data_IF_626766892354
#
_entry.id   IF_626766892354
#
_cell.length_a   1.000
_cell.length_b   1.000
_cell.length_c   1.000
_cell.angle_alpha   90.00
_cell.angle_beta   90.00
_cell.angle_gamma   90.00
#
_symmetry.space_group_name_H-M   'P 1'
#
loop_
_entity.id
_entity.type
_entity.pdbx_description
1 polymer ?
#
# COMPACT_ATOMS: atom_id res chain seq x y z
N UNK A 1 -100.17 -14.16 45.82
CA UNK A 1 -100.26 -15.05 44.70
C UNK A 1 -99.76 -14.63 43.55
N UNK A 2 -99.11 -13.45 43.45
CA UNK A 2 -98.82 -12.53 42.07
C UNK A 2 -97.32 -11.73 42.20
N UNK A 3 -96.19 -12.76 42.70
CA UNK A 3 -95.02 -12.05 42.16
C UNK A 3 -93.89 -13.30 42.05
N UNK A 4 -94.79 -14.83 42.01
CA UNK A 4 -93.97 -15.79 40.75
C UNK A 4 -94.66 -15.65 39.06
N UNK A 5 -95.38 -14.98 38.81
CA UNK A 5 -95.57 -14.51 37.28
C UNK A 5 -94.87 -13.72 36.61
N UNK A 6 -94.53 -12.78 37.32
CA UNK A 6 -93.23 -11.40 36.83
C UNK A 6 -92.26 -11.47 36.64
N UNK A 7 -91.45 -12.84 37.57
CA UNK A 7 -89.97 -13.52 37.75
C UNK A 7 -90.05 -13.88 36.30
N UNK A 8 -90.83 -14.67 36.00
CA UNK A 8 -90.48 -15.61 34.90
C UNK A 8 -90.95 -14.76 33.34
N UNK A 9 -91.77 -14.11 33.60
CA UNK A 9 -91.36 -12.66 32.48
C UNK A 9 -89.96 -12.02 32.11
N UNK A 10 -89.63 -12.03 33.02
CA UNK A 10 -88.45 -10.64 32.76
C UNK A 10 -87.15 -11.72 32.62
N UNK A 11 -86.96 -12.73 32.74
CA UNK A 11 -86.16 -13.54 32.80
C UNK A 11 -86.37 -14.46 30.95
N UNK A 12 -87.23 -14.47 31.03
CA UNK A 12 -87.70 -14.99 29.21
C UNK A 12 -87.30 -13.87 28.35
N UNK A 13 -87.62 -12.47 28.81
CA UNK A 13 -87.67 -11.59 27.90
C UNK A 13 -85.65 -11.09 27.86
N UNK A 14 -85.00 -11.82 29.03
CA UNK A 14 -83.75 -11.35 28.95
C UNK A 14 -82.71 -12.49 28.23
N UNK A 15 -83.07 -13.74 28.30
CA UNK A 15 -83.03 -14.63 27.71
C UNK A 15 -83.17 -14.83 26.12
N UNK A 16 -84.08 -14.20 25.51
CA UNK A 16 -84.35 -13.62 24.16
C UNK A 16 -83.32 -12.55 24.02
N UNK A 17 -83.24 -11.81 24.50
CA UNK A 17 -82.27 -10.65 23.66
C UNK A 17 -80.86 -11.15 24.14
N UNK A 18 -80.11 -12.14 24.87
CA UNK A 18 -79.27 -12.60 25.02
C UNK A 18 -78.55 -13.47 23.71
N UNK A 19 -79.65 -14.18 23.12
CA UNK A 19 -79.65 -15.11 22.28
C UNK A 19 -80.00 -14.64 20.99
N UNK A 20 -80.62 -13.04 20.92
CA UNK A 20 -80.39 -12.22 19.33
C UNK A 20 -79.29 -11.76 19.41
N UNK A 21 -78.34 -11.08 20.38
CA UNK A 21 -76.80 -10.46 20.73
C UNK A 21 -76.13 -11.07 20.15
N UNK A 22 -76.12 -13.00 20.67
CA UNK A 22 -75.30 -14.01 20.12
C UNK A 22 -75.69 -14.26 18.72
N UNK A 23 -76.91 -14.35 18.27
CA UNK A 23 -76.85 -14.81 16.78
C UNK A 23 -76.35 -13.70 16.26
N UNK A 24 -76.29 -12.48 16.54
CA UNK A 24 -76.37 -11.32 15.54
C UNK A 24 -74.48 -10.92 15.65
N UNK A 25 -73.81 -11.76 16.62
CA UNK A 25 -72.08 -11.47 16.79
C UNK A 25 -71.75 -12.81 15.93
N UNK A 26 -72.41 -13.74 15.82
CA UNK A 26 -71.89 -14.84 15.60
C UNK A 26 -72.21 -14.53 13.45
N UNK A 27 -73.07 -13.80 13.23
CA UNK A 27 -72.96 -13.79 11.35
C UNK A 27 -72.00 -12.52 11.37
N UNK A 28 -71.05 -11.74 11.71
CA UNK A 28 -70.50 -10.93 11.66
C UNK A 28 -68.99 -11.14 11.43
N UNK A 29 -68.59 -12.75 12.14
CA UNK A 29 -67.18 -12.80 12.03
C UNK A 29 -66.89 -13.70 10.54
N UNK A 30 -67.21 -14.48 10.35
CA UNK A 30 -66.84 -15.52 8.73
C UNK A 30 -66.73 -13.99 7.37
N UNK A 31 -67.19 -13.24 7.38
CA UNK A 31 -66.93 -12.18 6.32
C UNK A 31 -65.65 -11.29 6.82
N UNK A 32 -65.54 -10.80 7.73
CA UNK A 32 -64.13 -10.26 7.93
C UNK A 32 -62.95 -10.88 8.13
N UNK A 33 -63.12 -12.30 8.38
CA UNK A 33 -62.00 -13.21 8.36
C UNK A 33 -61.50 -13.60 6.83
N UNK A 34 -62.67 -13.80 5.60
CA UNK A 34 -62.32 -14.51 4.43
C UNK A 34 -62.06 -13.40 3.90
N UNK A 35 -62.27 -11.62 4.16
CA UNK A 35 -61.28 -10.26 3.82
C UNK A 35 -60.42 -10.59 4.06
N UNK A 36 -59.90 -10.65 5.40
CA UNK A 36 -59.01 -10.94 5.62
C UNK A 36 -57.92 -11.99 5.12
N UNK A 37 -57.93 -13.07 4.86
CA UNK A 37 -57.62 -13.93 4.06
C UNK A 37 -57.19 -13.79 2.72
N UNK A 38 -57.96 -13.46 2.04
CA UNK A 38 -57.79 -12.74 0.72
C UNK A 38 -57.01 -11.87 0.53
N UNK A 39 -56.86 -10.91 1.51
CA UNK A 39 -55.47 -9.92 1.27
C UNK A 39 -53.98 -10.58 1.83
N UNK A 40 -53.79 -11.45 2.52
CA UNK A 40 -52.58 -12.29 2.95
C UNK A 40 -51.34 -12.38 1.73
N UNK A 41 -51.81 -13.68 0.66
CA UNK A 41 -51.59 -13.55 -0.70
C UNK A 41 -50.72 -12.57 -1.15
N UNK A 42 -51.85 -11.59 -1.87
CA UNK A 42 -50.88 -10.51 -2.30
C UNK A 42 -49.83 -9.48 -1.69
N UNK A 43 -49.78 -9.81 -0.39
CA UNK A 43 -49.02 -8.70 0.37
C UNK A 43 -47.74 -9.79 0.44
N UNK A 44 -47.62 -11.11 1.05
CA UNK A 44 -46.63 -12.21 0.39
C UNK A 44 -45.82 -12.11 -0.60
N UNK A 45 -46.67 -12.13 -1.10
CA UNK A 45 -45.89 -11.89 -2.79
C UNK A 45 -45.63 -10.61 -3.43
N UNK A 46 -45.66 -9.71 -2.86
CA UNK A 46 -45.01 -8.06 -2.80
C UNK A 46 -43.88 -8.40 -1.90
N UNK A 47 -43.74 -8.58 -0.72
CA UNK A 47 -42.68 -8.78 -0.15
C UNK A 47 -41.30 -9.70 -0.71
N UNK A 48 -41.62 -10.50 -1.22
CA UNK A 48 -41.09 -11.99 -2.04
C UNK A 48 -40.54 -10.82 -2.77
N UNK A 49 -41.03 -10.01 -3.66
CA UNK A 49 -40.25 -9.00 -4.98
C UNK A 49 -39.47 -8.07 -4.47
N UNK A 50 -39.84 -7.61 -2.99
CA UNK A 50 -38.92 -6.71 -2.38
C UNK A 50 -37.51 -7.30 -2.49
N UNK A 51 -38.07 -8.70 -1.81
CA UNK A 51 -36.45 -9.41 -1.12
C UNK A 51 -35.55 -9.85 -2.08
N UNK A 52 -36.29 -9.73 -3.31
CA UNK A 52 -35.62 -10.62 -4.71
C UNK A 52 -35.00 -9.34 -5.14
N UNK A 53 -35.48 -8.30 -5.70
CA UNK A 53 -35.06 -6.70 -6.03
C UNK A 53 -34.07 -6.69 -4.87
N UNK A 54 -34.22 -6.45 -3.65
CA UNK A 54 -32.61 -6.39 -3.02
C UNK A 54 -31.67 -7.25 -3.01
N UNK A 55 -31.54 -8.23 -3.11
CA UNK A 55 -30.73 -9.46 -3.40
C UNK A 55 -30.18 -8.98 -4.64
N UNK A 56 -30.86 -8.94 -5.61
CA UNK A 56 -30.27 -8.95 -7.40
C UNK A 56 -29.59 -7.21 -6.93
N UNK A 57 -30.19 -6.17 -6.38
CA UNK A 57 -28.96 -5.15 -6.24
C UNK A 57 -28.08 -5.13 -5.43
N UNK A 58 -27.74 -5.84 -4.18
CA UNK A 58 -26.76 -6.37 -4.00
C UNK A 58 -25.42 -6.97 -4.38
N UNK A 59 -26.44 -8.25 -5.32
CA UNK A 59 -25.10 -8.82 -6.53
C UNK A 59 -24.65 -8.06 -7.40
N UNK A 60 -25.56 -7.03 -7.77
CA UNK A 60 -25.00 -5.94 -9.21
C UNK A 60 -24.13 -5.04 -8.35
N UNK A 61 -24.56 -4.60 -7.41
CA UNK A 61 -23.34 -3.58 -6.19
C UNK A 61 -21.82 -4.47 -6.44
N UNK A 62 -22.17 -6.16 -5.44
CA UNK A 62 -20.98 -6.71 -5.51
C UNK A 62 -19.91 -6.84 -6.73
N UNK A 63 -21.01 -6.91 -7.79
CA UNK A 63 -20.36 -7.26 -9.19
C UNK A 63 -19.63 -5.92 -9.85
N UNK A 64 -20.54 -4.68 -9.45
CA UNK A 64 -19.29 -3.53 -9.72
C UNK A 64 -18.17 -3.10 -8.72
N UNK A 65 -18.55 -3.54 -7.70
CA UNK A 65 -17.01 -3.19 -6.65
C UNK A 65 -16.02 -4.53 -7.01
N UNK A 66 -16.15 -5.75 -7.35
CA UNK A 66 -15.01 -6.35 -8.25
C UNK A 66 -14.41 -6.09 -9.07
N UNK A 67 -15.18 -5.57 -10.06
CA UNK A 67 -15.29 -5.20 -11.70
C UNK A 67 -14.09 -3.86 -11.25
N UNK A 68 -14.43 -2.86 -10.62
CA UNK A 68 -14.16 -1.85 -10.14
C UNK A 68 -12.52 -1.94 -9.29
N UNK A 69 -12.66 -3.14 -8.34
CA UNK A 69 -11.17 -3.25 -7.76
C UNK A 69 -10.48 -3.91 -8.50
N UNK A 70 -10.86 -4.68 -9.85
CA UNK A 70 -10.11 -5.63 -10.88
C UNK A 70 -9.49 -4.99 -11.94
N UNK A 71 -10.12 -3.34 -12.37
CA UNK A 71 -10.00 -2.16 -13.20
C UNK A 71 -8.35 -1.71 -12.59
N UNK A 72 -9.28 -1.40 -11.51
CA UNK A 72 -8.29 -0.85 -10.34
C UNK A 72 -6.43 -1.62 -10.31
N UNK A 73 -6.37 -3.12 -9.83
CA UNK A 73 -5.73 -3.52 -10.08
C UNK A 73 -4.68 -3.52 -11.51
N UNK A 74 -5.50 -4.00 -12.44
CA UNK A 74 -4.76 -3.95 -13.81
C UNK A 74 -4.25 -2.51 -14.08
N UNK A 75 -5.00 -1.27 -13.37
CA UNK A 75 -4.57 0.34 -13.85
C UNK A 75 -3.18 0.40 -13.33
N UNK A 76 -3.20 -0.23 -11.85
CA UNK A 76 -1.67 -0.16 -10.88
C UNK A 76 -0.42 -1.06 -11.69
N UNK A 77 -0.62 -2.01 -12.72
CA UNK A 77 0.30 -2.80 -12.98
C UNK A 77 1.14 -2.34 -14.23
N UNK A 78 0.55 -0.71 -14.99
CA UNK A 78 1.32 -0.26 -15.93
C UNK A 78 1.08 1.32 -15.87
N UNK A 79 0.92 2.01 -14.62
CA UNK A 79 0.87 2.69 -13.96
C UNK A 79 1.70 3.39 -12.60
N UNK A 80 2.36 3.96 -12.79
CA UNK A 80 2.95 4.92 -11.38
C UNK A 80 2.71 6.28 -10.65
N UNK A 81 2.75 7.07 -9.72
CA UNK A 81 2.93 7.85 -9.23
C UNK A 81 4.14 8.41 -9.02
N UNK A 82 4.75 9.57 -9.10
CA UNK A 82 5.69 10.31 -8.73
C UNK A 82 5.48 11.16 -7.79
N UNK A 83 5.81 11.03 -6.49
CA UNK A 83 6.04 11.04 -5.05
C UNK A 83 7.02 12.47 -4.84
N UNK A 84 6.73 13.63 -4.54
CA UNK A 84 7.89 14.71 -4.28
C UNK A 84 7.81 15.00 -2.75
N UNK A 85 9.06 14.75 -2.08
CA UNK A 85 9.52 15.21 -0.82
C UNK A 85 10.83 16.94 -1.13
N UNK A 86 10.81 17.42 -0.11
CA UNK A 86 11.19 18.18 0.04
C UNK A 86 12.34 18.35 1.63
N UNK A 87 13.69 18.20 1.48
CA UNK A 87 14.61 18.16 2.17
C UNK A 87 15.08 19.64 2.23
N UNK A 88 15.38 20.30 3.44
CA UNK A 88 16.37 21.40 3.61
C UNK A 88 17.44 21.04 4.38
N UNK A 89 19.09 21.66 3.98
CA UNK A 89 19.90 21.72 4.43
C UNK A 89 20.93 22.40 4.36
N UNK A 90 21.65 22.58 5.09
CA UNK A 90 23.47 23.70 5.14
C UNK A 90 24.42 23.35 4.26
N UNK A 91 23.68 22.21 4.05
CA UNK A 91 25.20 21.20 3.36
C UNK A 91 25.23 20.88 1.69
N UNK A 92 24.60 21.64 1.30
CA UNK A 92 23.83 21.65 -0.15
C UNK A 92 24.43 23.39 -0.16
N UNK A 93 24.84 23.85 -1.55
CA UNK A 93 24.48 25.09 -2.16
C UNK A 93 24.10 25.68 -3.04
N UNK A 94 23.27 24.63 -3.88
CA UNK A 94 22.32 24.89 -4.66
C UNK A 94 21.81 23.76 -4.76
N UNK A 95 19.89 23.86 -5.15
CA UNK A 95 19.25 22.66 -5.40
C UNK A 95 19.64 21.87 -6.13
N UNK A 96 19.68 20.11 -5.33
CA UNK A 96 19.77 19.18 -5.71
C UNK A 96 18.63 18.16 -6.03
N UNK A 97 18.63 17.54 -7.20
CA UNK A 97 17.12 16.35 -7.25
C UNK A 97 17.31 15.45 -7.45
N UNK A 98 17.11 14.22 -6.49
CA UNK A 98 17.54 13.22 -6.44
C UNK A 98 16.02 12.38 -6.38
N UNK A 99 16.19 11.64 -7.43
CA UNK A 99 15.14 10.16 -7.89
C UNK A 99 15.61 8.85 -7.00
N UNK A 100 14.68 8.38 -6.35
CA UNK A 100 14.63 7.17 -5.95
C UNK A 100 13.74 6.36 -6.44
N UNK A 101 14.23 4.96 -7.25
CA UNK A 101 13.53 3.67 -7.64
C UNK A 101 13.48 2.50 -6.37
N UNK A 102 13.00 1.51 -6.25
CA UNK A 102 12.86 0.53 -5.43
C UNK A 102 11.96 -0.60 -6.09
N UNK A 103 11.97 -1.90 -5.15
CA UNK A 103 11.08 -2.65 -5.68
C UNK A 103 10.65 -3.10 -6.97
N UNK A 104 11.24 -2.59 -7.92
CA UNK A 104 10.97 -2.91 -9.37
C UNK A 104 10.23 -4.92 -9.66
N UNK A 105 11.00 -5.77 -9.45
CA UNK A 105 10.00 -6.86 -9.34
C UNK A 105 10.15 -7.51 -10.70
N UNK A 106 11.32 -6.86 -12.05
CA UNK A 106 11.31 -6.88 -13.09
C UNK A 106 10.22 -6.53 -13.80
N UNK A 107 9.22 -5.59 -12.85
CA UNK A 107 8.84 -5.05 -13.93
C UNK A 107 8.61 -4.12 -15.08
N UNK A 108 8.02 -3.98 -15.87
CA UNK A 108 8.43 -3.09 -16.86
C UNK A 108 7.05 -1.84 -17.21
N UNK A 109 7.40 -0.68 -17.45
CA UNK A 109 6.22 0.37 -17.40
C UNK A 109 6.47 0.88 -18.67
N UNK A 110 5.72 0.33 -19.38
CA UNK A 110 6.02 0.44 -21.57
C UNK A 110 6.45 -0.48 -21.98
N UNK A 111 6.66 -0.73 -23.53
CA UNK A 111 8.00 -1.53 -23.79
C UNK A 111 9.38 -1.24 -23.35
N UNK A 112 10.02 -1.91 -22.80
CA UNK A 112 11.38 -1.84 -22.76
C UNK A 112 11.36 -0.63 -21.38
N UNK A 113 10.72 -0.78 -20.58
CA UNK A 113 10.65 0.77 -19.88
C UNK A 113 10.51 2.14 -20.32
N UNK A 114 10.21 2.20 -21.57
CA UNK A 114 9.91 3.53 -21.80
C UNK A 114 9.42 4.43 -21.35
N UNK A 115 8.08 4.43 -20.77
CA UNK A 115 7.49 4.82 -19.87
C UNK A 115 8.13 5.84 -19.23
N UNK A 116 8.79 4.69 -17.81
CA UNK A 116 9.54 5.09 -16.80
C UNK A 116 10.81 5.65 -17.21
N UNK A 117 11.51 5.36 -18.37
CA UNK A 117 12.35 6.46 -18.88
C UNK A 117 12.18 7.29 -19.19
N UNK A 118 11.31 7.78 -19.98
CA UNK A 118 10.59 9.18 -20.26
C UNK A 118 10.46 10.02 -18.97
N UNK A 119 9.64 9.32 -17.72
CA UNK A 119 9.56 9.90 -16.79
C UNK A 119 10.34 10.64 -15.78
N UNK A 120 11.74 10.22 -16.20
CA UNK A 120 13.13 10.07 -15.15
C UNK A 120 13.36 11.28 -16.22
N UNK A 121 13.54 11.41 -17.26
CA UNK A 121 13.74 12.66 -18.37
C UNK A 121 12.97 13.74 -17.78
N UNK A 122 12.26 13.39 -18.12
CA UNK A 122 11.50 14.53 -17.81
C UNK A 122 11.60 15.11 -16.20
N UNK A 123 12.24 14.30 -15.31
CA UNK A 123 11.92 15.18 -13.98
C UNK A 123 13.37 15.09 -13.68
N UNK A 124 14.67 15.62 -14.90
CA UNK A 124 15.86 16.16 -14.71
C UNK A 124 16.28 15.80 -13.43
N UNK A 125 16.54 14.48 -12.95
CA UNK A 125 17.36 14.30 -11.31
C UNK A 125 18.94 14.69 -11.94
N UNK A 126 19.28 14.83 -10.91
CA UNK A 126 20.72 15.30 -10.81
C UNK A 126 21.76 14.02 -10.09
N UNK A 127 20.39 12.76 -9.60
CA UNK A 127 20.98 11.66 -8.79
C UNK A 127 19.93 11.03 -8.95
N UNK A 128 20.80 9.55 -9.83
CA UNK A 128 19.34 8.53 -9.23
C UNK A 128 20.10 7.07 -8.40
N UNK A 129 19.05 7.11 -7.37
CA UNK A 129 19.53 6.13 -6.67
C UNK A 129 18.48 4.32 -6.51
N UNK A 130 19.24 3.54 -6.48
CA UNK A 130 18.26 2.51 -6.40
C UNK A 130 18.40 1.58 -5.20
N UNK A 131 17.19 1.46 -4.76
CA UNK A 131 17.00 1.31 -3.81
C UNK A 131 17.03 -0.43 -3.45
N UNK A 132 17.59 -1.13 -4.01
CA UNK A 132 17.02 -2.42 -3.88
C UNK A 132 15.69 -3.26 -5.09
N UNK A 133 16.18 -4.14 -4.68
CA UNK A 133 14.65 -5.43 -5.49
C UNK A 133 14.60 -4.99 -6.73
N UNK A 134 15.14 -4.65 -7.62
CA UNK A 134 15.08 -4.82 -8.73
C UNK A 134 14.87 -6.00 -9.78
N UNK A 135 15.64 -7.50 -9.24
CA UNK A 135 15.00 -8.34 -9.67
C UNK A 135 14.20 -9.48 -8.64
N UNK A 136 13.90 -10.38 -9.17
CA UNK A 136 13.06 -11.52 -8.03
C UNK A 136 14.15 -12.65 -7.75
N UNK A 137 14.39 -12.95 -6.72
CA UNK A 137 14.73 -14.47 -7.00
C UNK A 137 13.58 -15.52 -6.64
N UNK A 138 14.28 -16.69 -7.54
CA UNK A 138 15.11 -17.03 -8.21
C UNK A 138 15.22 -17.02 -9.82
N UNK A 139 14.35 -15.95 -10.02
CA UNK A 139 13.98 -15.69 -11.46
C UNK A 139 15.54 -15.12 -12.04
N UNK A 140 16.42 -16.03 -13.03
CA UNK A 140 17.36 -15.52 -13.30
C UNK A 140 17.40 -14.24 -14.67
N UNK A 141 16.34 -14.22 -15.07
CA UNK A 141 15.84 -13.59 -16.51
C UNK A 141 15.50 -12.41 -16.23
N UNK A 142 16.58 -11.08 -15.87
CA UNK A 142 16.49 -9.54 -15.34
C UNK A 142 17.37 -8.77 -16.09
N UNK A 143 17.13 -9.24 -17.76
CA UNK A 143 18.10 -8.35 -18.56
C UNK A 143 16.84 -6.99 -18.72
N UNK A 144 15.59 -7.38 -18.63
CA UNK A 144 15.09 -5.72 -18.99
C UNK A 144 15.29 -5.35 -17.60
N UNK A 145 15.99 -5.32 -16.84
CA UNK A 145 16.46 -4.53 -15.46
C UNK A 145 17.87 -4.11 -15.73
N UNK A 146 18.54 -4.29 -16.30
CA UNK A 146 20.00 -4.55 -16.94
C UNK A 146 20.06 -3.54 -18.18
N UNK A 147 19.06 -3.54 -19.19
CA UNK A 147 18.43 -2.49 -20.02
C UNK A 147 17.78 -1.23 -19.64
N UNK A 148 17.02 -1.14 -18.13
CA UNK A 148 16.67 -0.54 -17.67
C UNK A 148 18.08 0.73 -17.08
N UNK A 149 18.85 -0.09 -16.53
CA UNK A 149 20.28 0.94 -15.85
C UNK A 149 20.69 1.50 -16.31
N UNK A 150 21.20 0.73 -17.92
CA UNK A 150 21.71 1.44 -19.11
C UNK A 150 21.12 2.69 -19.57
N UNK A 151 19.68 3.28 -19.56
CA UNK A 151 18.85 3.72 -19.94
C UNK A 151 19.05 4.90 -18.70
N UNK A 152 19.10 4.51 -18.04
CA UNK A 152 19.33 5.33 -16.77
C UNK A 152 20.24 5.76 -16.30
N UNK A 153 21.44 5.21 -16.48
CA UNK A 153 22.88 5.80 -16.45
C UNK A 153 23.53 6.75 -17.30
N UNK A 154 22.35 7.07 -18.61
CA UNK A 154 22.59 7.69 -19.84
C UNK A 154 21.90 9.22 -19.24
N UNK A 155 21.18 9.46 -18.09
CA UNK A 155 20.22 10.39 -18.00
C UNK A 155 21.11 11.26 -16.74
N UNK A 156 21.51 10.53 -15.54
CA UNK A 156 22.53 10.98 -14.39
C UNK A 156 22.72 10.24 -14.02
N UNK A 157 24.23 10.17 -13.23
CA UNK A 157 24.88 9.30 -12.09
C UNK A 157 23.94 7.89 -11.13
N UNK A 158 24.14 7.00 -11.03
CA UNK A 158 23.40 5.88 -10.99
C UNK A 158 23.99 5.11 -9.96
N UNK A 159 23.78 5.20 -8.80
CA UNK A 159 24.45 4.39 -8.36
C UNK A 159 23.12 3.17 -7.15
N UNK A 160 23.27 2.30 -6.29
CA UNK A 160 22.34 1.22 -5.74
C UNK A 160 22.90 0.56 -4.71
N UNK A 161 21.90 -0.50 -3.88
CA UNK A 161 22.27 -0.77 -2.92
C UNK A 161 21.73 -2.33 -3.29
N UNK A 162 21.83 -3.46 -2.75
CA UNK A 162 21.45 -4.60 -2.98
C UNK A 162 19.79 -4.62 -2.09
N UNK A 163 19.19 -5.10 -2.35
CA UNK A 163 17.89 -5.54 -1.52
C UNK A 163 18.00 -7.25 -0.99
N UNK A 164 16.73 -7.73 -0.50
CA UNK A 164 16.73 -9.20 -0.26
C UNK A 164 16.96 -9.96 -1.44
N UNK A 165 16.09 -9.43 -2.51
CA UNK A 165 16.32 -10.60 -3.62
C UNK A 165 17.50 -10.90 -4.24
N UNK A 166 18.37 -9.68 -4.43
CA UNK A 166 19.54 -9.30 -5.10
C UNK A 166 20.95 -10.22 -4.29
N UNK A 167 20.34 -10.26 -2.91
CA UNK A 167 21.01 -11.24 -1.67
C UNK A 167 20.76 -12.48 -1.72
N UNK A 168 20.07 -12.78 -2.50
CA UNK A 168 19.60 -14.22 -2.35
C UNK A 168 19.91 -14.85 -3.88
N UNK A 169 19.59 -14.26 -4.42
CA UNK A 169 20.60 -14.10 -6.19
C UNK A 169 21.68 -14.35 -6.30
N UNK A 170 22.39 -14.30 -5.39
CA UNK A 170 23.77 -14.20 -4.75
C UNK A 170 24.39 -15.27 -4.13
N UNK A 171 24.01 -15.22 -2.66
CA UNK A 171 24.09 -16.03 -2.12
C UNK A 171 23.33 -17.46 -2.13
N UNK A 172 22.41 -17.43 -2.79
CA UNK A 172 21.85 -18.65 -2.79
C UNK A 172 22.61 -19.54 -4.36
N UNK A 173 23.67 -18.80 -4.88
CA UNK A 173 24.19 -19.23 -5.59
C UNK A 173 23.08 -19.35 -7.18
N UNK A 174 22.35 -18.54 -7.35
CA UNK A 174 21.61 -18.48 -8.82
C UNK A 174 22.13 -17.72 -9.77
N UNK A 175 22.86 -16.38 -8.98
CA UNK A 175 23.48 -15.59 -9.90
C UNK A 175 24.99 -14.87 -9.03
N UNK A 176 26.05 -15.32 -8.64
CA UNK A 176 26.95 -14.89 -8.06
C UNK A 176 28.04 -12.99 -8.81
N UNK A 177 27.62 -13.25 -10.13
CA UNK A 177 28.34 -12.38 -10.79
C UNK A 177 26.82 -11.18 -10.95
N UNK A 178 25.69 -10.93 -10.33
CA UNK A 178 24.63 -9.94 -10.68
C UNK A 178 25.23 -8.74 -10.34
N UNK A 179 25.95 -8.52 -8.92
CA UNK A 179 26.06 -7.03 -9.38
C UNK A 179 27.58 -6.46 -10.04
N UNK A 180 28.37 -7.69 -10.88
CA UNK A 180 29.37 -7.45 -11.48
C UNK A 180 28.31 -7.08 -13.13
N UNK A 181 27.02 -7.59 -13.30
CA UNK A 181 26.58 -7.22 -14.86
C UNK A 181 25.63 -6.15 -14.19
N UNK A 182 24.86 -5.49 -13.47
CA UNK A 182 24.48 -4.15 -12.58
C UNK A 182 25.64 -2.81 -12.92
N UNK A 183 26.84 -3.65 -12.66
CA UNK A 183 28.26 -2.10 -12.89
C UNK A 183 28.25 -1.99 -14.43
N UNK A 184 28.46 -3.15 -15.00
CA UNK A 184 28.55 -3.53 -16.01
C UNK A 184 27.48 -2.53 -17.37
N UNK A 185 26.38 -2.17 -16.20
CA UNK A 185 25.36 -1.97 -16.75
C UNK A 185 24.84 -0.47 -16.75
N UNK A 186 25.79 0.40 -15.79
CA UNK A 186 26.15 1.58 -15.36
C UNK A 186 25.68 1.87 -14.13
N UNK A 187 25.73 1.00 -12.84
CA UNK A 187 25.07 1.17 -11.62
C UNK A 187 26.80 1.22 -10.77
N UNK A 188 26.56 1.60 -10.12
CA UNK A 188 27.77 1.84 -9.03
C UNK A 188 27.16 1.26 -7.61
N UNK A 189 27.29 0.05 -7.44
CA UNK A 189 26.41 -0.92 -6.30
C UNK A 189 27.43 -0.79 -5.25
N UNK A 190 27.02 0.09 -4.31
CA UNK A 190 27.59 0.40 -2.49
C UNK A 190 27.23 -0.77 -1.84
N UNK A 191 28.35 -1.12 -1.44
CA UNK A 191 28.36 -2.01 -0.39
C UNK A 191 29.28 -2.48 1.04
N UNK A 192 28.35 -1.99 1.86
CA UNK A 192 28.80 -1.15 2.91
C UNK A 192 29.86 -0.15 2.96
N UNK A 193 29.74 0.71 2.08
CA UNK A 193 30.80 1.75 1.63
C UNK A 193 30.25 3.27 1.33
N UNK A 194 31.00 4.03 1.28
CA UNK A 194 30.54 5.56 0.98
C UNK A 194 31.46 5.85 -0.13
N UNK A 195 30.95 6.90 -0.69
CA UNK A 195 31.61 7.93 -2.29
C UNK A 195 30.80 8.81 -1.83
N UNK A 196 32.27 10.16 -2.46
CA UNK A 196 32.00 11.14 -2.31
C UNK A 196 31.62 11.62 -3.78
N UNK A 197 30.50 12.42 -4.26
CA UNK A 197 29.73 12.42 -5.78
C UNK A 197 29.55 14.15 -5.82
N UNK A 198 30.41 14.54 -6.71
CA UNK A 198 30.49 16.25 -7.37
C UNK A 198 28.97 15.95 -8.04
N UNK A 199 28.28 17.01 -7.62
CA UNK A 199 26.60 17.19 -8.46
C UNK A 199 26.90 18.43 -8.35
N UNK A 200 27.20 19.58 -9.91
CA UNK A 200 27.04 20.79 -9.93
C UNK A 200 28.21 21.31 -8.88
N UNK A 201 27.85 22.38 -8.11
CA UNK A 201 29.04 22.61 -6.97
C UNK A 201 28.99 21.95 -5.29
N UNK A 202 27.57 21.08 -5.50
CA UNK A 202 27.09 20.09 -4.20
C UNK A 202 28.45 19.41 -4.12
N UNK A 203 28.73 19.02 -2.99
CA UNK A 203 29.39 17.22 -2.72
C UNK A 203 28.35 16.53 -2.25
N UNK A 204 28.26 15.69 -2.42
CA UNK A 204 27.29 14.12 -1.64
C UNK A 204 28.00 13.41 -0.78
N UNK A 205 28.34 12.87 -0.05
CA UNK A 205 28.53 11.61 0.70
C UNK A 205 27.60 10.52 0.30
N UNK A 206 27.74 9.50 -0.47
CA UNK A 206 26.18 8.39 -0.58
C UNK A 206 27.14 7.38 0.32
N UNK A 207 26.29 6.94 1.43
CA UNK A 207 26.56 5.72 1.95
C UNK A 207 25.33 4.62 1.76
N UNK A 208 25.87 3.38 0.98
CA UNK A 208 25.30 2.76 0.58
C UNK A 208 25.32 1.08 1.83
N UNK A 209 24.42 0.99 2.18
CA UNK A 209 24.21 0.07 3.68
C UNK A 209 24.13 -1.67 2.86
N UNK A 210 25.13 -2.51 2.85
CA UNK A 210 24.49 -4.05 2.28
C UNK A 210 23.92 -4.64 3.42
N UNK A 211 22.85 -5.21 3.35
CA UNK A 211 21.96 -5.59 4.38
C UNK A 211 20.40 -6.12 4.10
N UNK A 212 19.75 -7.13 3.48
CA UNK A 212 18.53 -7.41 3.35
C UNK A 212 18.15 -8.41 4.09
N UNK A 213 19.45 -9.23 4.03
CA UNK A 213 19.01 -10.94 4.99
C UNK A 213 19.10 -10.60 6.54
N UNK A 214 18.33 -10.97 6.99
CA UNK A 214 17.96 -11.03 8.91
C UNK A 214 19.01 -10.62 9.37
N UNK A 215 20.11 -10.71 9.72
CA UNK A 215 21.40 -10.21 10.50
C UNK A 215 22.18 -9.57 9.64
N UNK A 216 22.16 -9.33 8.30
CA UNK A 216 23.37 -8.41 7.92
C UNK A 216 23.06 -6.82 7.90
N UNK A 217 22.07 -6.79 7.51
CA UNK A 217 21.37 -5.15 7.47
C UNK A 217 22.06 -4.62 9.30
N UNK A 218 21.84 -5.34 10.67
CA UNK A 218 22.20 -5.10 11.56
C UNK A 218 23.26 -4.94 12.17
N UNK A 219 24.30 -5.71 11.38
CA UNK A 219 25.50 -5.39 11.72
C UNK A 219 26.48 -4.68 10.83
N UNK A 220 25.53 -4.57 9.20
CA UNK A 220 26.41 -3.18 8.82
C UNK A 220 26.16 -1.89 9.35
N UNK A 221 24.82 -1.33 9.66
CA UNK A 221 23.71 -0.41 9.84
C UNK A 221 24.81 0.24 11.41
N UNK A 222 24.96 -0.70 12.58
CA UNK A 222 25.78 -0.35 13.77
C UNK A 222 27.12 -0.30 13.19
N UNK A 223 27.99 -1.01 12.84
CA UNK A 223 29.18 -0.61 12.55
C UNK A 223 29.59 0.53 11.55
N UNK A 224 28.96 0.99 10.78
CA UNK A 224 28.71 1.75 10.07
C UNK A 224 28.20 3.32 10.79
N UNK A 225 27.55 3.17 11.68
CA UNK A 225 27.01 3.66 13.00
C UNK A 225 28.18 4.35 13.35
N UNK A 226 29.04 3.67 14.04
CA UNK A 226 30.52 4.06 15.15
C UNK A 226 31.33 4.47 14.11
N UNK A 227 31.05 4.38 12.67
CA UNK A 227 32.05 4.75 12.08
C UNK A 227 31.75 6.55 11.50
N UNK A 228 30.90 6.35 11.36
CA UNK A 228 30.31 8.45 11.08
C UNK A 228 31.00 9.13 12.22
N UNK A 229 31.08 10.42 11.38
CA UNK A 229 31.89 11.34 12.56
C UNK A 229 30.49 12.05 12.45
N UNK A 230 30.17 12.62 13.72
CA UNK A 230 29.07 13.90 13.71
C UNK A 230 30.02 15.22 13.11
N UNK A 231 31.22 15.76 12.52
CA UNK A 231 31.21 16.87 12.17
C UNK A 231 31.32 16.59 10.46
N UNK A 232 30.51 17.04 9.91
CA UNK A 232 30.62 16.76 8.29
C UNK A 232 30.18 17.91 7.96
N UNK A 233 30.63 18.26 6.54
CA UNK A 233 30.63 19.72 5.90
C UNK A 233 29.77 18.86 4.00
N UNK A 234 29.46 17.80 4.18
CA UNK A 234 28.75 17.43 2.69
C UNK A 234 27.68 17.12 3.26
N UNK A 235 26.30 17.15 1.81
CA UNK A 235 25.21 16.35 2.27
C UNK A 235 25.42 14.79 2.13
N UNK A 236 24.97 14.21 3.45
CA UNK A 236 24.84 12.83 3.31
C UNK A 236 23.72 12.04 3.22
N UNK A 237 23.61 11.44 2.11
CA UNK A 237 22.59 10.27 1.81
C UNK A 237 22.93 8.83 2.36
N UNK A 238 22.07 8.20 3.66
CA UNK A 238 22.49 6.75 3.36
C UNK A 238 20.88 5.66 2.79
N UNK A 239 21.50 4.89 2.37
CA UNK A 239 20.52 4.05 1.84
C UNK A 239 20.83 2.54 2.01
N UNK A 240 19.69 2.07 2.52
CA UNK A 240 19.60 0.38 2.70
C UNK A 240 18.07 0.57 2.32
N UNK A 241 18.36 -0.97 1.94
CA UNK A 241 16.93 -1.71 1.13
C UNK A 241 15.45 -1.55 2.46
N UNK A 242 16.23 -2.05 3.59
CA UNK A 242 14.98 -2.34 4.43
C UNK A 242 15.18 -0.91 5.51
N UNK A 243 13.39 -0.45 5.85
CA UNK A 243 13.90 0.69 6.63
C UNK A 243 14.29 0.39 8.21
N UNK A 244 14.23 -0.68 8.69
CA UNK A 244 14.50 -1.09 10.07
C UNK A 244 15.95 -1.28 9.93
N UNK A 245 16.96 -0.76 9.90
CA UNK A 245 18.29 -0.50 9.42
C UNK A 245 18.43 0.67 10.22
N UNK A 246 17.57 1.13 9.61
CA UNK A 246 17.77 3.39 10.63
C UNK A 246 17.30 3.25 11.81
N UNK A 247 15.51 2.71 11.54
CA UNK A 247 14.89 2.60 12.98
C UNK A 247 15.87 2.06 14.29
N UNK A 248 16.01 0.72 14.11
CA UNK A 248 16.58 0.22 15.56
C UNK A 248 17.96 0.11 15.40
N UNK A 249 18.95 0.36 14.41
CA UNK A 249 20.34 1.06 14.35
C UNK A 249 20.65 2.18 14.11
N UNK A 250 20.29 3.24 13.39
CA UNK A 250 20.51 4.53 12.59
C UNK A 250 19.75 5.68 13.32
N UNK A 251 19.20 5.42 14.30
CA UNK A 251 18.58 6.75 14.84
C UNK A 251 19.09 8.27 15.04
N UNK A 252 20.19 7.69 16.04
CA UNK A 252 20.93 9.11 15.83
C UNK A 252 22.09 9.28 14.55
N UNK A 253 22.01 8.56 13.76
CA UNK A 253 22.99 8.69 12.70
C UNK A 253 22.94 10.17 12.22
N UNK A 254 24.45 10.60 11.80
CA UNK A 254 24.77 12.17 11.51
C UNK A 254 25.06 12.00 9.81
N UNK A 255 23.55 11.83 9.74
CA UNK A 255 22.88 11.61 7.87
C UNK A 255 21.97 13.14 7.68
N UNK A 256 21.61 13.81 6.71
CA UNK A 256 20.98 14.62 6.16
C UNK A 256 19.37 13.94 5.74
N UNK A 257 19.66 12.69 4.82
CA UNK A 257 18.67 12.05 4.60
C UNK A 257 18.95 10.11 4.64
N UNK A 258 17.87 9.66 4.97
CA UNK A 258 17.41 8.19 5.33
C UNK A 258 16.98 7.71 4.23
N UNK A 259 17.07 6.78 2.90
CA UNK A 259 16.36 6.49 2.16
C UNK A 259 16.14 4.64 2.14
N UNK A 260 14.94 4.46 2.05
CA UNK A 260 14.59 2.56 1.99
C UNK A 260 13.62 2.18 0.92
N UNK A 261 13.11 1.25 1.16
CA UNK A 261 12.04 -0.09 0.28
C UNK A 261 11.30 -0.63 0.81
N UNK A 262 11.87 -1.46 0.08
CA UNK A 262 11.23 -3.37 0.87
C UNK A 262 9.34 -3.15 1.24
N UNK A 263 8.90 -2.24 1.68
CA UNK A 263 8.11 -2.50 2.79
C UNK A 263 6.83 -2.81 1.58
N UNK A 264 6.53 -2.51 0.26
CA UNK A 264 6.31 -2.42 -1.04
C UNK A 264 4.87 -1.48 -0.08
N UNK A 265 4.90 -0.13 0.72
CA UNK A 265 3.83 0.64 0.86
C UNK A 265 2.45 -0.17 1.74
N UNK A 266 3.05 -1.20 3.03
CA UNK A 266 2.21 -2.29 3.30
C UNK A 266 0.99 -2.85 2.30
N UNK A 267 0.98 -3.23 0.87
CA UNK A 267 0.38 -3.86 0.01
C UNK A 267 -0.84 -3.13 -0.28
N UNK A 268 -1.50 -3.45 0.51
CA UNK A 268 -3.06 -3.09 1.27
C UNK A 268 -2.81 -1.69 1.98
N UNK A 269 -3.39 -0.60 1.37
CA UNK A 269 -4.06 0.74 1.84
C UNK A 269 -5.29 0.65 2.60
N UNK A 270 -5.90 0.90 3.64
CA UNK A 270 -7.62 0.91 3.46
C UNK A 270 -7.96 2.45 3.99
N UNK A 271 -8.77 3.07 3.20
CA UNK A 271 -8.95 4.54 4.14
C UNK A 271 -9.76 4.81 5.31
N UNK A 272 -8.88 5.54 5.87
CA UNK A 272 -9.25 5.94 7.52
C UNK A 272 -8.63 4.80 8.06
N UNK A 273 -8.24 3.58 8.04
CA UNK A 273 -7.17 2.82 8.59
C UNK A 273 -5.58 2.81 8.21
N UNK A 274 -5.14 3.53 7.02
CA UNK A 274 -3.84 3.44 6.75
C UNK A 274 -3.78 2.08 5.98
N UNK A 275 -1.93 1.63 6.42
CA UNK A 275 -1.81 0.50 5.92
C UNK A 275 -1.30 -0.66 6.96
N UNK A 276 -2.32 -1.69 6.22
CA UNK A 276 -2.32 -2.96 6.40
C UNK A 276 -1.34 -3.61 7.12
N UNK A 277 -0.77 -4.27 6.17
CA UNK A 277 0.21 -5.50 6.02
C UNK A 277 1.76 -5.21 5.38
N UNK A 278 2.85 -5.59 6.03
CA UNK A 278 4.08 -5.72 5.84
C UNK A 278 4.85 -7.09 6.45
N UNK A 279 5.25 -7.90 5.60
CA UNK A 279 5.66 -9.04 6.00
C UNK A 279 7.12 -9.18 7.10
N UNK A 280 7.58 -7.88 7.39
CA UNK A 280 8.11 -7.27 8.56
C UNK A 280 7.98 -7.31 9.66
N UNK A 281 6.95 -5.48 9.83
CA UNK A 281 6.33 -5.79 11.20
C UNK A 281 4.88 -6.36 11.23
N UNK A 282 4.23 -7.28 10.22
CA UNK A 282 2.84 -7.77 10.33
C UNK A 282 1.80 -7.09 9.92
N UNK A 283 0.56 -6.58 10.91
CA UNK A 283 -0.57 -6.00 11.05
C UNK A 283 -0.24 -4.14 11.41
N UNK A 284 -0.54 -3.27 10.33
CA UNK A 284 -0.93 -2.35 11.15
C UNK A 284 0.92 -1.63 11.29
N UNK A 285 1.90 -1.72 10.17
CA UNK A 285 2.98 -1.51 10.20
C UNK A 285 3.12 0.27 10.35
N UNK A 286 4.80 0.68 11.18
CA UNK A 286 4.32 1.90 11.52
C UNK A 286 5.62 2.85 10.60
N UNK A 287 6.17 1.53 9.60
CA UNK A 287 7.52 1.92 8.40
C UNK A 287 7.09 1.35 7.38
N UNK A 288 5.68 1.51 7.03
CA UNK A 288 5.57 1.06 5.63
C UNK A 288 5.48 2.45 4.09
N UNK A 289 6.29 3.24 4.34
CA UNK A 289 6.00 3.74 3.12
C UNK A 289 5.52 5.58 3.40
N UNK A 290 6.45 6.23 3.02
CA UNK A 290 5.95 7.99 3.13
C UNK A 290 7.55 8.52 4.23
N UNK A 291 6.91 9.63 4.82
CA UNK A 291 8.57 10.57 5.56
C UNK A 291 8.35 10.26 6.96
N UNK A 292 9.43 9.68 7.22
CA UNK A 292 9.48 9.64 8.76
C UNK A 292 10.64 10.59 9.30
N UNK A 293 11.15 10.84 10.65
CA UNK A 293 12.17 11.51 11.48
C UNK A 293 12.72 10.41 12.33
N UNK A 294 13.54 10.55 11.71
CA UNK A 294 14.97 9.69 12.89
C UNK A 294 15.21 10.48 14.21
N UNK A 295 15.58 9.96 15.29
CA UNK A 295 16.11 10.71 16.42
C UNK A 295 17.46 11.84 16.48
N UNK A 296 18.05 11.67 14.93
CA UNK A 296 18.65 12.59 14.52
C UNK A 296 18.29 13.86 14.01
N UNK A 297 16.77 14.00 13.26
CA UNK A 297 16.30 15.05 13.06
C UNK A 297 15.94 14.56 11.57
N UNK A 298 16.90 13.91 10.82
CA UNK A 298 17.00 13.16 9.63
C UNK A 298 15.39 12.65 8.84
N UNK A 299 15.67 13.12 8.05
CA UNK A 299 13.91 12.31 7.29
C UNK A 299 14.46 11.08 6.47
N UNK A 300 13.82 9.77 6.87
CA UNK A 300 14.02 8.64 6.64
C UNK A 300 12.28 8.55 5.43
N UNK A 301 13.13 8.39 3.91
CA UNK A 301 11.81 8.28 3.07
C UNK A 301 11.94 6.99 2.66
N UNK A 302 10.33 6.15 3.26
CA UNK A 302 10.11 4.82 2.71
C UNK A 302 9.25 4.63 1.21
N UNK A 303 10.25 4.19 0.33
CA UNK A 303 9.58 4.87 -1.18
C UNK A 303 8.31 3.11 -0.84
N UNK A 304 7.38 3.03 -1.52
CA UNK A 304 6.44 2.55 -1.94
C UNK A 304 6.63 1.20 -3.01
N UNK A 305 7.80 1.01 -3.58
CA UNK A 305 8.32 0.33 -4.42
C UNK A 305 7.49 0.94 -6.08
N UNK A 306 7.65 0.28 -7.52
CA UNK A 306 7.44 0.19 -8.25
C UNK A 306 6.60 -1.11 -8.96
N UNK A 307 7.18 -2.48 -8.31
CA UNK A 307 6.94 -3.45 -8.52
C UNK A 307 5.88 -4.19 -7.43
N UNK A 308 5.57 -5.66 -7.35
CA UNK A 308 5.23 -6.80 -7.02
C UNK A 308 6.08 -7.97 -6.54
N UNK A 309 6.18 -7.92 -5.26
CA UNK A 309 7.09 -9.54 -4.84
C UNK A 309 6.10 -10.53 -4.45
N UNK A 310 4.49 -10.58 -4.48
CA UNK A 310 3.63 -10.99 -4.03
C UNK A 310 2.60 -11.38 -4.42
N UNK A 311 1.89 -12.26 -4.69
CA UNK A 311 0.39 -12.09 -5.36
C UNK A 311 -0.34 -11.78 -4.68
N UNK A 312 -0.08 -10.75 -3.72
CA UNK A 312 -1.16 -9.79 -3.27
C UNK A 312 -0.83 -8.50 -3.88
N UNK A 313 -2.19 -8.18 -4.48
CA UNK A 313 -2.18 -7.02 -5.15
C UNK A 313 -2.36 -5.56 -4.43
N UNK A 314 -1.63 -4.82 -5.10
CA UNK A 314 -1.65 -3.62 -4.68
C UNK A 314 -3.43 -2.75 -4.49
N UNK A 315 -3.76 -2.31 -3.49
CA UNK A 315 -5.03 -1.66 -2.84
C UNK A 315 -4.82 -0.57 -2.56
N UNK A 316 -5.38 0.22 -3.20
CA UNK A 316 -5.13 2.16 -2.69
C UNK A 316 -3.45 2.38 -2.84
N UNK A 317 -2.88 1.42 -2.72
CA UNK A 317 -1.25 1.73 -2.95
C UNK A 317 -0.72 1.29 -4.03
N UNK A 318 -0.87 2.50 -5.17
CA UNK A 318 -0.70 2.58 -6.48
C UNK A 318 1.82 2.48 -6.18
N UNK A 319 2.11 2.02 -7.40
CA UNK A 319 3.72 1.64 -7.48
C UNK A 319 3.93 3.30 -7.49
N UNK A 320 4.97 3.95 -6.83
CA UNK A 320 5.84 5.20 -6.55
C UNK A 320 7.03 4.93 -7.11
N UNK A 321 7.15 6.49 -8.05
CA UNK A 321 8.69 7.08 -8.01
C UNK A 321 8.97 8.12 -7.43
N UNK A 322 10.06 7.72 -6.50
CA UNK A 322 10.27 9.21 -5.41
C UNK A 322 10.96 10.22 -5.94
N UNK A 323 10.63 11.57 -5.57
CA UNK A 323 11.95 12.66 -6.47
C UNK A 323 11.75 13.88 -4.75
N UNK A 324 12.87 13.35 -4.33
CA UNK A 324 13.45 14.32 -3.40
C UNK A 324 14.14 15.54 -3.82
N UNK A 325 13.78 16.94 -3.61
CA UNK A 325 14.05 18.28 -3.92
C UNK A 325 14.84 18.51 -2.66
N UNK A 326 16.23 18.56 -2.65
CA UNK A 326 16.77 19.25 -1.51
C UNK A 326 17.25 20.75 -1.76
N UNK A 327 17.29 21.75 -1.00
CA UNK A 327 17.56 23.36 -0.99
C UNK A 327 18.07 23.52 -0.38
N UNK A 328 18.63 24.34 -0.47
CA UNK A 328 19.64 25.76 0.95
C UNK A 328 18.60 25.98 1.80
N UNK A 329 19.06 26.32 2.83
CA UNK A 329 18.61 26.86 3.79
C UNK A 329 18.57 28.74 3.32
#
# INVERSE_FOLDING_TARGET
SDRHAEGRLCRRAEKKEQVSRAASAASAQPVAAVLAAEQQPVRRLRRGHHVLQLIAAIVLLCGLAVWGLRTYIDYTKTHFNVTYYRVTSSHVSEKLRILFLSDLHLREYGEGNAELVKAVQELQPDLILLGGDLVTFPNPDYENMLELCRKLARIAPLYGVLGNHESEMIYGGVDEQLCEKFTQAGVTILRNEDRIVQLGSNSVELIGLEGALDDYYKYGASARMESLSSQYDTFRICINHVPMAFVDYMEDAPIDLALAGHTHGGLIRLPIVGRLYTAEEGFFPDYAGGEYQLDSGAPLIVGCGLGDSNEIPRIYNPPELVLVDVNWY
#
